data_IF_077328708585
#
_entry.id   IF_077328708585
#
_cell.length_a   1.000
_cell.length_b   1.000
_cell.length_c   1.000
_cell.angle_alpha   90.00
_cell.angle_beta   90.00
_cell.angle_gamma   90.00
#
_symmetry.space_group_name_H-M   'P 1'
#
loop_
_entity.id
_entity.type
_entity.pdbx_description
1 polymer ?
#
# COMPACT_ATOMS: atom_id res chain seq x y z
N UNK A 1 15.24 4.15 -20.28
CA UNK A 1 14.48 3.23 -19.77
C UNK A 1 12.99 3.05 -19.71
N UNK A 2 12.49 1.82 -19.57
CA UNK A 2 11.19 1.46 -19.45
C UNK A 2 10.77 1.69 -17.93
N UNK A 3 9.77 2.64 -18.19
CA UNK A 3 8.83 3.21 -16.57
C UNK A 3 7.97 2.24 -16.81
N UNK A 4 8.27 1.40 -16.04
CA UNK A 4 7.38 0.22 -15.88
C UNK A 4 6.40 0.93 -14.24
N UNK A 5 6.02 1.70 -14.47
CA UNK A 5 5.40 2.55 -12.89
C UNK A 5 4.05 1.68 -13.77
N UNK A 6 3.28 1.22 -11.93
CA UNK A 6 2.21 0.93 -12.44
C UNK A 6 1.17 2.19 -12.87
N UNK A 7 0.21 1.95 -14.32
CA UNK A 7 -0.92 3.14 -14.64
C UNK A 7 -1.89 3.84 -13.29
N UNK A 8 -2.35 4.69 -13.75
CA UNK A 8 -2.99 5.37 -12.69
C UNK A 8 -4.13 5.04 -12.87
N UNK A 9 -4.59 4.69 -14.20
CA UNK A 9 -6.32 3.97 -13.99
C UNK A 9 -6.35 2.30 -13.66
N UNK A 10 -5.47 1.74 -13.00
CA UNK A 10 -5.13 0.68 -12.41
C UNK A 10 -5.49 0.88 -11.01
N UNK A 11 -5.55 2.09 -10.04
CA UNK A 11 -5.53 2.12 -8.80
C UNK A 11 -6.25 1.87 -8.39
N UNK A 12 -7.71 1.57 -9.08
CA UNK A 12 -9.15 1.00 -8.74
C UNK A 12 -8.94 -0.78 -8.75
N UNK A 13 -7.92 -1.16 -9.32
CA UNK A 13 -7.72 -2.67 -9.03
C UNK A 13 -6.85 -2.52 -7.99
N UNK A 14 -5.84 -2.11 -7.59
CA UNK A 14 -5.07 -2.19 -6.43
C UNK A 14 -5.61 -1.97 -5.07
N UNK A 15 -6.80 -0.90 -5.32
CA UNK A 15 -7.87 -0.92 -4.13
C UNK A 15 -8.77 -1.86 -3.72
N UNK A 16 -8.97 -2.00 -5.39
CA UNK A 16 -10.03 -3.44 -4.83
C UNK A 16 -9.64 -5.06 -4.31
N UNK A 17 -8.69 -5.47 -4.63
CA UNK A 17 -7.30 -6.07 -4.49
C UNK A 17 -7.39 -6.38 -2.95
N UNK A 18 -6.74 -4.96 -2.33
CA UNK A 18 -6.70 -5.07 -0.99
C UNK A 18 -7.95 -4.93 -0.22
N UNK A 19 -8.72 -4.66 -0.58
CA UNK A 19 -9.80 -4.93 0.18
C UNK A 19 -10.58 -6.08 0.25
N UNK A 20 -10.36 -7.21 -1.22
CA UNK A 20 -10.98 -8.37 -1.22
C UNK A 20 -9.95 -9.66 0.12
N UNK A 21 -8.91 -9.05 0.11
CA UNK A 21 -7.56 -9.99 1.15
C UNK A 21 -7.34 -8.66 2.42
N UNK A 22 -8.23 -9.37 3.69
CA UNK A 22 -7.18 -8.45 4.62
C UNK A 22 -6.22 -8.53 4.72
N UNK A 23 -5.44 -7.36 5.70
CA UNK A 23 -4.36 -8.03 6.30
C UNK A 23 -4.26 -8.65 7.12
N UNK A 24 -2.97 -9.69 7.04
CA UNK A 24 -2.73 -10.79 8.00
C UNK A 24 -2.06 -10.27 8.90
N UNK A 25 -2.05 -11.20 9.82
CA UNK A 25 -1.33 -11.17 11.38
C UNK A 25 0.46 -11.21 11.17
N UNK A 26 0.90 -12.01 9.78
CA UNK A 26 2.01 -12.54 9.44
C UNK A 26 2.55 -10.50 8.85
N UNK A 27 1.54 -9.81 8.49
CA UNK A 27 1.84 -8.71 7.35
C UNK A 27 2.04 -7.75 8.41
N UNK A 28 1.61 -7.78 9.21
CA UNK A 28 1.44 -7.13 10.55
C UNK A 28 3.03 -7.03 11.27
N UNK A 29 3.28 -8.34 11.39
CA UNK A 29 4.77 -8.36 12.19
C UNK A 29 5.92 -8.13 11.34
N UNK A 30 5.46 -8.33 9.77
CA UNK A 30 6.60 -7.85 8.80
C UNK A 30 6.71 -6.46 8.67
N UNK A 31 5.63 -5.74 8.90
CA UNK A 31 5.75 -4.18 8.97
C UNK A 31 6.30 -4.07 9.61
N UNK A 32 5.93 -4.56 11.12
CA UNK A 32 7.16 -4.12 12.30
C UNK A 32 8.43 -4.09 12.10
N UNK A 33 9.09 -5.57 11.71
CA UNK A 33 10.72 -5.94 11.43
C UNK A 33 11.07 -4.77 10.71
N UNK A 34 10.70 -4.03 9.58
CA UNK A 34 10.84 -3.86 8.36
C UNK A 34 10.94 -2.29 9.16
N UNK A 35 9.96 -1.88 9.40
CA UNK A 35 10.05 -0.40 10.44
C UNK A 35 11.70 0.18 10.84
N UNK A 36 11.90 -1.23 12.06
CA UNK A 36 13.08 -0.74 12.65
C UNK A 36 14.08 -0.60 11.86
N UNK A 37 14.00 -1.12 10.79
CA UNK A 37 15.02 -1.42 9.79
C UNK A 37 15.50 0.08 8.75
N UNK A 38 14.25 0.25 8.30
CA UNK A 38 13.65 1.50 7.73
C UNK A 38 13.45 2.78 7.73
N UNK A 39 12.81 2.51 9.14
CA UNK A 39 12.31 3.64 10.40
C UNK A 39 10.62 4.40 9.61
N UNK A 40 10.79 3.83 8.64
CA UNK A 40 9.25 4.19 8.39
C UNK A 40 8.11 3.02 8.55
N UNK A 41 7.18 3.12 8.77
CA UNK A 41 5.71 2.43 8.07
C UNK A 41 5.22 2.25 6.64
N UNK A 42 4.32 0.70 6.63
CA UNK A 42 3.46 1.03 5.68
C UNK A 42 2.08 1.33 6.17
N UNK A 43 1.39 2.65 5.38
CA UNK A 43 0.06 2.37 6.33
C UNK A 43 -1.46 1.92 6.29
N UNK A 44 -1.41 1.35 5.07
CA UNK A 44 -2.32 0.52 4.66
C UNK A 44 -2.40 -0.81 5.50
N UNK A 45 -1.29 -1.79 5.78
CA UNK A 45 -0.69 -2.42 6.67
C UNK A 45 -1.24 -2.26 7.72
N UNK A 46 -0.69 -0.90 8.39
CA UNK A 46 -1.64 -0.48 9.87
C UNK A 46 -2.85 -0.21 9.79
N UNK A 47 -3.48 0.18 8.96
CA UNK A 47 -4.53 0.72 8.87
C UNK A 47 -5.37 0.93 7.23
N UNK A 48 -5.86 -0.33 7.22
CA UNK A 48 -6.62 -0.69 5.83
C UNK A 48 -7.28 -0.13 5.05
N UNK A 49 -8.31 0.90 6.66
CA UNK A 49 -9.52 1.85 6.07
C UNK A 49 -9.01 2.84 5.07
N UNK A 50 -7.40 2.74 5.91
CA UNK A 50 -7.05 4.49 5.10
C UNK A 50 -7.01 4.22 3.29
N UNK A 51 -6.66 3.29 3.29
CA UNK A 51 -6.73 2.79 1.69
C UNK A 51 -7.38 3.65 0.68
N UNK A 52 -8.54 3.57 1.15
CA UNK A 52 -9.64 4.75 0.39
C UNK A 52 -9.13 6.34 0.88
N UNK A 53 -9.06 6.47 1.84
CA UNK A 53 -9.34 8.00 2.05
C UNK A 53 -7.45 8.54 1.52
N UNK A 54 -6.38 7.93 1.35
CA UNK A 54 -5.49 8.72 1.22
C UNK A 54 -5.68 9.44 -0.28
N UNK A 55 -4.96 10.35 -0.73
CA UNK A 55 -5.13 10.92 -2.30
C UNK A 55 -3.35 10.18 -2.80
N UNK A 56 -3.87 9.53 -3.58
CA UNK A 56 -3.10 9.00 -4.77
C UNK A 56 -2.41 9.74 -6.04
N UNK A 57 -3.28 10.63 -6.08
CA UNK A 57 -3.11 11.81 -7.10
C UNK A 57 -1.61 12.61 -7.43
N UNK A 58 -0.68 12.37 -6.30
CA UNK A 58 0.49 13.02 -6.27
C UNK A 58 1.43 11.74 -6.60
N UNK A 59 0.99 10.56 -6.71
CA UNK A 59 2.02 9.49 -7.24
C UNK A 59 2.36 9.72 -8.17
N UNK A 60 1.56 10.14 -9.55
CA UNK A 60 1.79 10.17 -10.88
C UNK A 60 2.49 11.47 -11.35
N UNK A 61 3.27 11.34 -12.85
CA UNK A 61 4.19 12.39 -13.02
C UNK A 61 3.20 13.29 -14.08
#
# INVERSE_FOLDING_TARGET
>A
MHHREFPEDRLPVLLKWHESEPVTEYELHRNAAIAEIQRNRNPPIDHPEWAREIDFSGVWP
#
